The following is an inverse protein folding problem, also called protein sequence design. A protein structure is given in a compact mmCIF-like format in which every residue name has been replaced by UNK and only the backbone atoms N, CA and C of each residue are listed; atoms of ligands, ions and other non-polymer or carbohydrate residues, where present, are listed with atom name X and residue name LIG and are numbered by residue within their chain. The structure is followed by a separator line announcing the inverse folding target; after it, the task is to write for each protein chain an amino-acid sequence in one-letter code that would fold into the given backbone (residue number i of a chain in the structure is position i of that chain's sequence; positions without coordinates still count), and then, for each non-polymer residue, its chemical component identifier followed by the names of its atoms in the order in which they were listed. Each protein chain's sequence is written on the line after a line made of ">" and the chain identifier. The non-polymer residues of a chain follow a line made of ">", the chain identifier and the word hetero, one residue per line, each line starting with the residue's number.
data_IF_976029133857
#
_entry.id   IF_976029133857
#
_cell.length_a   1.000
_cell.length_b   1.000
_cell.length_c   1.000
_cell.angle_alpha   90.00
_cell.angle_beta   90.00
_cell.angle_gamma   90.00
#
_symmetry.space_group_name_H-M   'P 1'
#
loop_
_entity.id
_entity.type
_entity.pdbx_description
1 polymer ?
#
# COMPACT_ATOMS: atom_id res chain seq x y z
N UNK A 1 -33.57 22.67 17.34
CA UNK A 1 -32.85 21.43 17.76
C UNK A 1 -31.07 21.45 16.81
N UNK A 2 -30.45 21.52 18.12
CA UNK A 2 -28.63 21.39 17.68
C UNK A 2 -28.52 19.72 17.44
N UNK A 3 -28.01 19.12 16.31
CA UNK A 3 -27.33 17.69 16.21
C UNK A 3 -26.86 17.64 17.77
N UNK A 4 -26.97 16.16 17.88
CA UNK A 4 -25.82 15.89 19.18
C UNK A 4 -24.55 15.85 19.19
N UNK A 5 -23.39 16.59 19.45
CA UNK A 5 -22.11 16.57 19.34
C UNK A 5 -22.08 14.73 18.89
N UNK A 6 -21.37 14.76 17.38
CA UNK A 6 -21.24 13.58 17.26
C UNK A 6 -19.85 12.90 18.48
N UNK A 7 -20.47 11.20 18.75
CA UNK A 7 -19.49 10.91 19.86
C UNK A 7 -17.80 11.07 19.39
N UNK A 8 -16.58 11.60 19.81
CA UNK A 8 -15.58 11.16 19.06
C UNK A 8 -14.95 10.26 18.94
N UNK A 9 -15.28 9.26 19.56
CA UNK A 9 -14.75 7.81 19.07
C UNK A 9 -15.19 7.18 18.05
N UNK A 10 -16.16 7.82 17.25
CA UNK A 10 -16.34 7.36 15.54
C UNK A 10 -15.84 8.20 14.57
N UNK A 11 -15.16 9.47 14.94
CA UNK A 11 -14.09 10.25 13.90
C UNK A 11 -12.68 9.42 14.06
N UNK A 12 -12.17 8.79 14.99
CA UNK A 12 -10.95 8.61 15.53
C UNK A 12 -11.25 7.18 15.08
N UNK A 13 -12.02 6.59 14.52
CA UNK A 13 -12.30 5.10 13.95
C UNK A 13 -12.21 5.54 12.62
N UNK A 14 -12.15 6.47 11.95
CA UNK A 14 -12.45 7.00 10.49
C UNK A 14 -11.24 7.55 9.72
N UNK A 15 -10.99 8.22 10.99
CA UNK A 15 -9.14 9.32 10.52
C UNK A 15 -8.37 7.86 9.77
N UNK A 16 -7.76 6.79 10.46
CA UNK A 16 -6.64 5.67 9.86
C UNK A 16 -7.51 5.39 8.46
N UNK A 17 -8.92 4.61 8.25
CA UNK A 17 -8.78 4.68 7.56
C UNK A 17 -9.25 5.51 6.40
N UNK A 18 -9.07 6.85 6.38
CA UNK A 18 -8.97 7.49 5.21
C UNK A 18 -7.32 7.53 5.06
N UNK A 19 -6.71 7.78 5.83
CA UNK A 19 -4.75 7.74 5.51
C UNK A 19 -4.44 6.88 4.56
N UNK A 20 -5.51 5.53 5.12
CA UNK A 20 -4.87 4.03 4.23
C UNK A 20 -5.54 3.96 2.59
N UNK A 21 -6.70 5.23 2.31
CA UNK A 21 -7.31 4.97 1.33
C UNK A 21 -6.85 6.03 0.55
N UNK A 22 -6.39 7.34 0.93
CA UNK A 22 -5.14 8.59 0.41
C UNK A 22 -4.31 7.76 0.34
N UNK A 23 -3.29 6.50 0.77
CA UNK A 23 -2.19 5.94 0.41
C UNK A 23 -2.68 5.33 -0.96
N UNK A 24 -3.91 4.62 -0.89
CA UNK A 24 -3.77 3.47 -2.14
C UNK A 24 -4.04 4.76 -3.31
N UNK A 25 -4.44 6.08 -2.98
CA UNK A 25 -4.79 6.94 -3.96
C UNK A 25 -3.25 7.40 -4.63
N UNK A 26 -2.42 7.90 -3.76
CA UNK A 26 -1.06 7.82 -4.26
C UNK A 26 -0.47 6.39 -4.63
N UNK A 27 -0.31 5.16 -4.62
CA UNK A 27 0.00 4.22 -5.06
C UNK A 27 -0.69 3.88 -6.48
N UNK A 28 -2.11 3.99 -6.65
CA UNK A 28 -2.80 4.22 -8.09
C UNK A 28 -2.02 5.67 -8.86
N UNK A 29 -1.95 6.35 -8.46
CA UNK A 29 -1.17 7.32 -9.07
C UNK A 29 0.42 7.50 -9.81
N UNK A 30 1.04 6.98 -9.36
CA UNK A 30 2.21 6.49 -9.30
C UNK A 30 2.37 5.43 -10.45
N UNK A 31 1.01 4.37 -10.32
CA UNK A 31 1.20 3.38 -11.02
C UNK A 31 0.59 3.93 -12.92
N UNK A 32 -0.21 5.34 -12.38
CA UNK A 32 -1.14 6.29 -13.64
C UNK A 32 0.35 6.48 -14.59
N UNK A 33 1.48 7.46 -13.89
CA UNK A 33 2.25 8.22 -14.30
C UNK A 33 3.40 7.47 -14.63
N UNK A 34 3.51 6.15 -14.22
CA UNK A 34 4.98 4.90 -14.92
C UNK A 34 3.94 4.58 -16.17
N UNK A 35 2.71 4.66 -16.82
CA UNK A 35 2.16 3.98 -17.57
C UNK A 35 2.32 5.40 -18.88
N UNK A 36 2.46 6.86 -18.38
CA UNK A 36 2.75 7.99 -19.35
C UNK A 36 4.19 8.29 -19.76
N UNK A 37 5.22 7.38 -18.57
CA UNK A 37 6.90 7.39 -18.49
C UNK A 37 6.91 8.44 -17.86
N UNK A 38 6.51 8.99 -17.08
CA UNK A 38 6.91 9.84 -16.01
C UNK A 38 7.14 9.12 -14.84
N UNK A 39 8.62 7.81 -15.19
CA UNK A 39 8.94 7.30 -14.02
C UNK A 39 9.88 7.91 -13.08
N UNK A 40 10.29 8.87 -12.83
CA UNK A 40 10.97 9.74 -11.97
C UNK A 40 10.06 10.46 -11.22
N UNK A 41 8.72 11.09 -11.49
CA UNK A 41 7.45 11.36 -10.73
C UNK A 41 6.99 10.06 -10.16
N UNK A 42 6.44 8.78 -10.64
CA UNK A 42 6.20 7.71 -10.28
C UNK A 42 6.41 7.18 -8.87
N UNK A 43 8.22 7.25 -8.95
CA UNK A 43 9.38 6.69 -7.99
C UNK A 43 8.84 7.78 -6.65
N UNK A 44 9.15 8.89 -6.98
CA UNK A 44 8.71 9.88 -5.57
C UNK A 44 7.28 9.61 -5.21
N UNK A 45 6.15 9.42 -6.05
CA UNK A 45 5.29 9.04 -5.41
C UNK A 45 4.81 7.97 -4.56
N UNK A 46 5.21 6.84 -4.95
CA UNK A 46 5.44 5.58 -4.16
C UNK A 46 6.34 5.88 -2.68
N UNK A 47 7.08 6.27 -2.86
CA UNK A 47 8.18 7.00 -1.44
C UNK A 47 7.33 7.66 -0.75
N UNK A 48 6.28 8.47 -1.23
CA UNK A 48 5.33 9.40 -0.54
C UNK A 48 4.01 8.32 0.34
N UNK A 49 3.57 7.01 -0.73
CA UNK A 49 2.82 6.48 -0.37
C UNK A 49 3.16 5.85 0.70
N UNK A 50 4.39 5.09 0.23
CA UNK A 50 5.02 4.68 1.84
C UNK A 50 5.12 5.30 3.13
N UNK A 51 5.28 6.65 2.73
CA UNK A 51 6.02 7.64 4.22
C UNK A 51 4.06 7.35 4.58
N UNK A 52 3.51 7.61 3.98
CA UNK A 52 2.01 8.03 4.50
C UNK A 52 1.45 6.75 5.30
N UNK A 53 1.75 5.50 4.57
CA UNK A 53 1.67 3.97 5.17
C UNK A 53 2.05 3.65 6.49
N UNK A 54 3.19 4.35 6.14
CA UNK A 54 4.28 4.30 7.87
C UNK A 54 3.15 5.01 9.15
N UNK A 55 3.01 6.15 8.31
CA UNK A 55 2.14 7.27 9.17
C UNK A 55 0.99 6.61 9.61
N UNK A 56 -0.01 6.07 9.18
CA UNK A 56 -1.07 5.49 9.61
C UNK A 56 -1.23 4.31 9.99
N UNK A 57 -0.50 3.22 9.85
CA UNK A 57 0.05 1.85 10.29
C UNK A 57 0.17 2.47 12.17
N UNK A 58 0.99 3.36 12.16
CA UNK A 58 1.35 4.30 13.35
C UNK A 58 0.36 4.89 14.28
N UNK A 59 -0.09 5.90 13.36
CA UNK A 59 -1.47 6.49 14.00
C UNK A 59 -2.61 5.21 14.48
N UNK A 60 -3.01 4.59 13.80
CA UNK A 60 -3.86 3.11 14.04
C UNK A 60 -3.69 2.41 15.49
N UNK A 61 -1.84 1.75 15.63
CA UNK A 61 -1.51 1.65 16.86
C UNK A 61 -1.38 2.67 18.03
N UNK A 62 -1.29 4.04 17.65
CA UNK A 62 -1.37 4.91 18.91
C UNK A 62 -2.70 5.55 19.21
N UNK A 63 -3.75 5.22 18.67
CA UNK A 63 -4.87 5.41 18.78
C UNK A 63 -5.54 4.42 19.58
N UNK A 64 -5.39 3.75 19.61
CA UNK A 64 -6.19 2.27 20.30
C UNK A 64 -7.35 1.83 19.64
N UNK A 65 -7.81 2.51 18.45
CA UNK A 65 -8.96 2.64 17.72
C UNK A 65 -8.92 1.91 16.34
N UNK A 66 -7.74 1.14 16.34
CA UNK A 66 -8.27 0.42 15.34
C UNK A 66 -9.41 -0.66 15.09
N UNK A 67 -10.18 -0.40 14.05
CA UNK A 67 -11.01 -1.68 13.90
C UNK A 67 -10.50 -2.47 13.55
N UNK A 68 -10.94 -3.85 13.43
CA UNK A 68 -10.63 -4.90 12.52
C UNK A 68 -10.79 -4.92 11.36
N UNK A 69 -11.81 -4.27 11.15
CA UNK A 69 -11.63 -3.76 9.46
C UNK A 69 -10.55 -2.76 8.65
N UNK A 70 -10.37 -1.90 9.72
CA UNK A 70 -9.27 -0.80 9.17
C UNK A 70 -8.05 -1.52 9.30
N UNK A 71 -7.88 -2.57 10.35
CA UNK A 71 -5.88 -3.57 10.09
C UNK A 71 -6.06 -4.31 9.04
N UNK A 72 -7.40 -4.86 8.60
CA UNK A 72 -6.94 -5.30 7.55
C UNK A 72 -6.66 -4.64 6.07
N UNK A 73 -8.02 -3.33 6.14
CA UNK A 73 -8.09 -2.78 5.11
C UNK A 73 -6.29 -2.23 4.74
N UNK A 74 -5.56 -1.64 5.71
CA UNK A 74 -4.12 -1.35 5.87
C UNK A 74 -3.43 -2.66 5.29
N UNK A 75 -3.15 -3.82 5.74
CA UNK A 75 -2.49 -4.65 4.68
C UNK A 75 -3.10 -5.18 3.23
N UNK A 76 -4.47 -4.63 3.22
CA UNK A 76 -4.57 -4.61 1.32
C UNK A 76 -3.80 -3.39 1.35
N UNK A 77 -3.91 -2.41 1.53
CA UNK A 77 -3.48 -0.95 0.79
C UNK A 77 -1.83 -1.41 0.89
N UNK A 78 -1.12 -1.96 1.63
CA UNK A 78 0.50 -2.46 1.50
C UNK A 78 0.50 -2.97 0.73
N UNK A 79 -0.22 -3.90 0.27
CA UNK A 79 0.22 -5.09 -0.62
C UNK A 79 -0.03 -4.32 -2.02
N UNK A 80 -0.95 -3.02 -2.33
CA UNK A 80 -1.13 -2.29 -3.39
C UNK A 80 0.27 -1.04 -3.34
N UNK A 81 0.76 -0.51 -2.61
CA UNK A 81 1.39 0.50 -3.02
C UNK A 81 2.92 0.23 -2.82
N UNK A 82 3.22 -1.09 -1.81
CA UNK A 82 4.39 -1.84 -1.83
C UNK A 82 4.46 -2.83 -2.74
N UNK A 83 3.84 -3.29 -3.20
CA UNK A 83 4.08 -4.85 -3.80
C UNK A 83 4.16 -4.64 -5.07
N UNK A 84 2.70 -4.06 -5.86
CA UNK A 84 2.21 -4.12 -6.82
C UNK A 84 2.49 -2.78 -7.39
N UNK A 85 2.73 -1.48 -6.96
CA UNK A 85 3.37 0.09 -7.44
C UNK A 85 4.42 -0.47 -7.78
N UNK A 86 5.25 -1.22 -7.09
CA UNK A 86 6.88 -0.78 -7.09
C UNK A 86 6.86 -2.01 -8.40
N UNK A 87 6.57 -2.82 -8.57
CA UNK A 87 6.70 -4.05 -9.88
C UNK A 87 5.63 -3.86 -10.77
N UNK A 88 4.85 -2.91 -10.81
CA UNK A 88 4.79 -2.07 -11.82
C UNK A 88 5.52 -1.43 -12.56
N UNK A 89 5.52 -0.34 -11.43
CA UNK A 89 6.97 0.22 -12.25
C UNK A 89 8.84 -0.62 -12.94
N UNK A 90 8.81 -1.31 -12.03
CA UNK A 90 9.91 -2.33 -12.51
C UNK A 90 9.26 -2.50 -13.94
N UNK A 91 8.20 -3.05 -14.24
CA UNK A 91 7.69 -3.66 -15.41
C UNK A 91 7.70 -2.16 -16.78
N UNK A 92 7.15 -1.18 -16.03
CA UNK A 92 7.00 -0.21 -17.53
C UNK A 92 8.67 -0.02 -18.22
N UNK A 93 9.45 0.13 -16.68
CA UNK A 93 10.83 0.87 -17.42
C UNK A 93 11.32 -0.07 -17.94
N UNK A 94 11.43 -1.54 -17.50
CA UNK A 94 12.43 -2.58 -18.50
C UNK A 94 12.07 -3.50 -19.32
N UNK A 95 10.59 -3.53 -19.49
CA UNK A 95 9.66 -4.28 -20.22
C UNK A 95 8.89 -3.23 -20.97
N UNK A 96 8.42 -2.03 -21.05
CA UNK A 96 7.64 -1.28 -21.65
C UNK A 96 8.24 -0.35 -22.71
N UNK A 97 9.45 0.38 -21.67
CA UNK A 97 9.89 1.49 -22.56
C UNK A 97 10.74 0.97 -23.58
N UNK A 98 11.35 -0.06 -23.17
CA UNK A 98 12.13 -0.62 -24.51
C UNK A 98 13.98 -0.13 -24.93
N UNK A 99 14.41 -0.31 -23.64
CA UNK A 99 15.87 -0.04 -23.72
C UNK A 99 16.68 -0.61 -22.70
N UNK A 100 16.98 -1.95 -22.52
CA UNK A 100 18.42 -2.69 -22.05
C UNK A 100 18.03 -4.01 -22.33
N UNK A 101 18.75 -4.56 -22.83
CA UNK A 101 18.75 -6.17 -22.80
C UNK A 101 17.69 -7.26 -23.48
N UNK A 102 17.62 -7.20 -24.44
CA UNK A 102 17.63 -8.71 -25.14
C UNK A 102 15.53 -9.81 -24.82
N UNK A 103 15.11 -9.20 -26.13
CA UNK A 103 14.21 -10.69 -26.94
C UNK A 103 13.35 -11.28 -25.93
N UNK A 104 13.16 -11.56 -25.08
CA UNK A 104 11.86 -11.75 -23.64
C UNK A 104 10.73 -11.49 -23.94
N UNK A 105 9.89 -11.17 -25.27
CA UNK A 105 8.72 -10.15 -24.84
C UNK A 105 7.26 -11.39 -25.08
N UNK A 106 7.77 -11.75 -24.18
CA UNK A 106 6.32 -12.68 -23.77
C UNK A 106 5.99 -12.64 -22.31
N UNK A 107 7.23 -12.88 -21.25
CA UNK A 107 6.99 -13.68 -19.85
C UNK A 107 7.33 -12.61 -18.71
N UNK A 108 8.04 -11.36 -19.37
CA UNK A 108 8.90 -10.68 -17.98
C UNK A 108 8.03 -10.55 -16.61
N UNK A 109 6.25 -10.46 -16.82
CA UNK A 109 5.73 -9.70 -16.29
C UNK A 109 5.48 -10.99 -14.82
N UNK A 110 5.94 -12.28 -15.25
CA UNK A 110 6.18 -13.55 -14.01
C UNK A 110 7.53 -13.03 -12.95
N UNK A 111 8.37 -12.46 -13.12
CA UNK A 111 9.04 -12.11 -11.81
C UNK A 111 8.72 -10.59 -11.43
N UNK A 112 7.74 -9.78 -11.93
CA UNK A 112 6.52 -8.51 -11.26
C UNK A 112 5.65 -9.71 -10.11
N UNK A 113 5.52 -11.18 -10.76
CA UNK A 113 4.50 -11.49 -10.04
C UNK A 113 5.05 -12.42 -8.79
N UNK A 114 6.21 -12.82 -8.90
CA UNK A 114 7.14 -14.07 -8.07
C UNK A 114 7.15 -12.64 -6.96
N UNK A 115 7.94 -11.49 -7.11
CA UNK A 115 7.90 -10.23 -6.24
C UNK A 115 7.13 -10.27 -5.83
N UNK A 116 5.80 -9.91 -5.83
CA UNK A 116 4.43 -9.09 -5.54
C UNK A 116 3.98 -10.49 -4.54
N UNK A 117 3.91 -11.80 -4.82
CA UNK A 117 3.65 -12.67 -4.51
C UNK A 117 4.51 -12.88 -3.07
N UNK A 118 5.86 -12.59 -3.40
CA UNK A 118 6.87 -12.68 -1.84
C UNK A 118 6.19 -11.50 -0.97
N UNK A 119 6.03 -10.38 -1.18
CA UNK A 119 5.27 -9.18 -0.85
C UNK A 119 4.43 -9.84 -0.05
N UNK A 120 3.63 -10.16 -0.61
CA UNK A 120 2.05 -10.48 -0.56
C UNK A 120 2.30 -11.86 1.06
N UNK A 121 3.31 -12.65 0.75
CA UNK A 121 3.61 -13.76 1.93
C UNK A 121 3.97 -13.15 3.38
N UNK A 122 4.99 -12.45 2.72
CA UNK A 122 5.55 -11.64 3.86
C UNK A 122 4.96 -11.04 4.96
N UNK A 123 4.21 -10.19 4.26
CA UNK A 123 2.75 -9.35 4.72
C UNK A 123 1.93 -10.05 5.65
N UNK A 124 1.45 -11.26 4.78
CA UNK A 124 0.64 -12.03 5.61
C UNK A 124 0.88 -12.87 7.09
N UNK A 125 2.49 -13.29 6.53
CA UNK A 125 3.28 -14.06 7.82
C UNK A 125 2.96 -12.45 8.26
N UNK A 126 3.50 -11.34 8.31
CA UNK A 126 3.32 -10.61 9.68
C UNK A 126 2.16 -9.89 10.46
N UNK A 127 1.31 -10.06 9.46
CA UNK A 127 0.06 -9.86 9.83
C UNK A 127 -0.83 -10.82 10.88
N UNK A 128 -0.45 -12.64 10.79
CA UNK A 128 -0.51 -13.24 11.53
C UNK A 128 0.06 -13.27 12.94
N UNK A 129 1.22 -12.61 12.81
CA UNK A 129 2.55 -12.90 13.85
C UNK A 129 2.28 -11.83 14.69
N UNK A 130 1.57 -10.54 14.18
CA UNK A 130 0.52 -9.68 14.88
C UNK A 130 -0.37 -9.65 15.41
N UNK A 131 -1.21 -10.70 14.92
CA UNK A 131 -2.77 -10.90 15.74
C UNK A 131 -2.35 -12.09 16.58
N UNK A 132 -1.59 -12.90 16.54
CA UNK A 132 -1.05 -13.82 17.97
C UNK A 132 -0.65 -12.81 19.41
N UNK A 133 -0.09 -11.79 19.03
CA UNK A 133 0.62 -10.96 19.75
C UNK A 133 -0.77 -9.95 21.15
N UNK A 134 -1.68 -9.86 20.48
CA UNK A 134 -2.47 -8.92 21.30
C UNK A 134 -3.67 -9.88 21.83
N UNK A 135 -3.13 -11.40 22.09
CA UNK A 135 -3.55 -12.25 23.05
C UNK A 135 -2.68 -12.32 24.75
N UNK A 136 -1.20 -11.98 24.78
CA UNK A 136 -1.19 -11.57 25.93
C UNK A 136 -1.08 -10.29 26.24
N UNK A 137 -2.28 -10.72 27.63
CA UNK A 137 -2.52 -9.90 28.79
C UNK A 137 -3.98 -10.15 29.53
#
# INVERSE_FOLDING_TARGET
>A
MRPPPLPLRRVVIVVPSLFTLFNLFFGIWAMVLATRGEFYRAGWFIVFAGILDTLDGRVARISGTGTRFGAELDSLVDIVSFGVAPAFLMYQVEFAAGSAGGGSGGASWIFCYFYVMAAAIRLARFNVTQAGRAKAY
#
